data_IF_196484499796
#
_entry.id   IF_196484499796
#
_cell.length_a   1.000
_cell.length_b   1.000
_cell.length_c   1.000
_cell.angle_alpha   90.00
_cell.angle_beta   90.00
_cell.angle_gamma   90.00
#
_symmetry.space_group_name_H-M   'P 1'
#
loop_
_entity.id
_entity.type
_entity.pdbx_description
1 polymer ?
#
# COMPACT_ATOMS: atom_id res chain seq x y z
N UNK A 1 2.92 -15.75 4.68
CA UNK A 1 2.61 -15.10 5.70
C UNK A 1 3.94 -14.25 6.30
N UNK A 2 3.20 -12.98 5.70
CA UNK A 2 4.08 -11.98 6.41
C UNK A 2 3.15 -11.43 7.92
N UNK A 3 4.35 -12.15 8.80
CA UNK A 3 4.30 -11.60 10.27
C UNK A 3 3.87 -9.74 10.20
N UNK A 4 3.76 -8.81 11.44
CA UNK A 4 3.75 -7.55 11.79
C UNK A 4 5.39 -7.09 11.79
N UNK A 5 5.79 -7.63 11.98
CA UNK A 5 7.60 -7.83 12.06
C UNK A 5 8.29 -7.90 10.26
N UNK A 6 7.89 -8.58 9.56
CA UNK A 6 8.17 -8.55 8.42
C UNK A 6 7.09 -7.36 7.17
N UNK A 7 5.65 -7.40 7.86
CA UNK A 7 5.54 -6.10 7.31
C UNK A 7 6.09 -4.63 7.22
N UNK A 8 6.95 -4.71 8.77
CA UNK A 8 7.96 -3.31 8.93
C UNK A 8 8.83 -3.57 8.45
N UNK A 9 9.47 -4.35 8.33
CA UNK A 9 10.77 -4.87 7.51
C UNK A 9 10.72 -4.57 6.07
N UNK A 10 9.69 -4.51 5.48
CA UNK A 10 9.13 -4.26 4.03
C UNK A 10 9.06 -3.20 4.04
N UNK A 11 8.19 -2.57 4.93
CA UNK A 11 7.83 -0.95 4.68
C UNK A 11 9.47 0.00 4.55
N UNK A 12 10.70 -0.56 5.85
CA UNK A 12 11.66 0.25 5.73
C UNK A 12 12.80 0.00 4.96
N UNK A 13 12.34 -1.41 4.09
CA UNK A 13 13.00 -1.72 2.96
C UNK A 13 12.81 -0.59 1.74
N UNK A 14 11.39 -1.08 1.67
CA UNK A 14 10.66 -0.11 0.56
C UNK A 14 11.00 1.89 0.45
N UNK A 15 11.12 2.09 2.20
CA UNK A 15 11.36 4.07 2.35
C UNK A 15 13.23 4.00 1.80
N UNK A 16 14.01 2.82 2.04
CA UNK A 16 15.24 2.83 1.58
C UNK A 16 15.34 3.05 0.25
N UNK A 17 14.26 2.15 -0.51
CA UNK A 17 14.46 1.77 -2.12
C UNK A 17 13.88 3.02 -2.85
N UNK A 18 13.20 3.67 -1.91
CA UNK A 18 12.48 5.41 -2.74
C UNK A 18 13.57 5.99 -2.28
N UNK A 19 14.04 6.50 -1.60
CA UNK A 19 15.23 7.35 -1.01
C UNK A 19 16.29 7.30 -1.70
N UNK A 20 17.22 5.55 -2.28
CA UNK A 20 18.14 5.88 -2.81
C UNK A 20 18.23 5.97 -5.16
N UNK A 21 16.44 5.03 -4.51
CA UNK A 21 16.29 5.29 -6.40
C UNK A 21 14.84 5.62 -6.92
N UNK A 22 14.58 6.96 -6.40
CA UNK A 22 13.11 7.81 -6.62
C UNK A 22 13.47 8.22 -8.33
N UNK A 23 14.62 8.13 -9.08
CA UNK A 23 14.47 8.80 -10.26
C UNK A 23 14.01 7.28 -10.82
N UNK A 24 14.80 6.59 -10.49
CA UNK A 24 14.48 4.81 -11.39
C UNK A 24 12.81 4.23 -11.21
N UNK A 25 11.91 4.92 -10.23
CA UNK A 25 11.10 4.66 -9.83
C UNK A 25 9.83 5.53 -10.79
N UNK A 26 10.49 6.47 -10.64
CA UNK A 26 9.72 7.47 -11.93
C UNK A 26 9.53 7.27 -13.52
N UNK A 27 10.96 6.48 -13.87
CA UNK A 27 11.34 6.13 -15.23
C UNK A 27 10.92 5.15 -15.86
N UNK A 28 9.62 4.86 -16.21
CA UNK A 28 9.04 3.46 -16.68
C UNK A 28 10.05 3.00 -17.80
N UNK A 29 11.17 3.38 -17.90
CA UNK A 29 11.77 2.61 -18.73
C UNK A 29 13.25 1.72 -18.14
N UNK A 30 13.02 2.43 -16.63
CA UNK A 30 13.81 1.44 -15.40
C UNK A 30 13.35 -0.28 -15.21
N UNK A 31 13.89 -0.83 -15.03
CA UNK A 31 12.93 -2.73 -14.01
C UNK A 31 13.23 -2.23 -13.03
N UNK A 32 12.68 -1.00 -12.30
CA UNK A 32 12.61 -0.84 -10.51
C UNK A 32 11.14 -0.86 -10.59
N UNK A 33 10.78 -0.14 -11.30
CA UNK A 33 8.74 -0.07 -10.97
C UNK A 33 8.06 -1.59 -12.01
N UNK A 34 8.72 -2.30 -12.50
CA UNK A 34 8.35 -3.52 -12.55
C UNK A 34 8.64 -4.59 -11.58
N UNK A 35 9.83 -4.70 -10.83
CA UNK A 35 10.11 -5.62 -9.99
C UNK A 35 8.93 -5.11 -8.88
N UNK A 36 8.91 -4.16 -8.55
CA UNK A 36 8.30 -3.19 -7.47
C UNK A 36 6.79 -3.80 -7.23
N UNK A 37 6.22 -3.79 -9.03
CA UNK A 37 4.53 -4.25 -9.31
C UNK A 37 4.84 -5.86 -9.36
N UNK A 38 5.71 -6.84 -9.48
CA UNK A 38 6.07 -8.44 -9.57
C UNK A 38 5.98 -8.18 -8.02
N UNK A 39 7.10 -7.65 -6.98
CA UNK A 39 6.81 -8.33 -5.46
C UNK A 39 5.62 -7.98 -4.84
N UNK A 40 4.91 -7.10 -5.63
CA UNK A 40 3.74 -6.29 -5.00
C UNK A 40 2.04 -7.20 -5.12
N UNK A 41 2.61 -7.67 -6.51
CA UNK A 41 1.23 -8.69 -6.86
C UNK A 41 1.36 -10.22 -6.58
N UNK A 42 2.65 -10.76 -5.98
CA UNK A 42 2.63 -12.23 -5.55
C UNK A 42 2.33 -12.00 -3.80
N UNK A 43 1.74 -11.11 -3.54
CA UNK A 43 0.83 -11.04 -2.37
C UNK A 43 0.12 -11.54 -2.18
N UNK A 44 -0.17 -12.62 -1.63
CA UNK A 44 -1.69 -13.16 -1.23
C UNK A 44 -2.47 -11.68 -0.57
N UNK A 45 -3.84 -11.93 -0.62
CA UNK A 45 -4.75 -10.78 0.11
C UNK A 45 -4.20 -10.76 1.20
N UNK A 46 -4.24 -11.90 1.92
CA UNK A 46 -3.68 -11.97 3.94
C UNK A 46 -3.04 -11.06 3.79
N UNK A 47 -1.40 -11.39 2.53
CA UNK A 47 -0.06 -10.57 3.17
C UNK A 47 -0.41 -9.11 2.78
N UNK A 48 -0.95 -8.70 1.82
CA UNK A 48 -1.25 -7.79 1.28
C UNK A 48 -1.97 -6.83 2.41
N UNK A 49 -2.92 -6.94 2.97
CA UNK A 49 -3.53 -6.93 3.77
C UNK A 49 -2.76 -6.11 5.15
N UNK A 50 -1.99 -6.88 5.27
CA UNK A 50 -0.83 -6.91 6.26
C UNK A 50 0.12 -5.68 6.42
N UNK A 51 0.79 -5.87 4.68
CA UNK A 51 1.94 -4.99 4.07
C UNK A 51 0.88 -3.57 4.05
N UNK A 52 -0.33 -3.46 4.06
CA UNK A 52 -1.08 -2.26 3.46
C UNK A 52 -0.79 -1.22 3.89
N UNK A 53 -1.18 -0.80 5.38
CA UNK A 53 -0.37 0.16 5.91
C UNK A 53 1.09 1.00 5.64
N UNK A 54 2.20 -0.11 5.54
CA UNK A 54 3.31 -0.09 5.51
C UNK A 54 3.73 0.68 4.11
N UNK A 55 3.13 0.28 3.17
CA UNK A 55 2.76 -0.10 1.78
C UNK A 55 2.40 1.76 1.54
N UNK A 56 1.06 1.96 2.31
CA UNK A 56 0.53 3.79 2.30
C UNK A 56 1.41 4.32 3.07
N UNK A 57 2.35 4.25 3.85
CA UNK A 57 3.18 5.02 4.43
C UNK A 57 4.29 5.32 3.08
N UNK A 58 5.06 4.10 2.65
CA UNK A 58 6.36 4.65 2.23
C UNK A 58 6.14 5.18 0.49
N UNK A 59 4.56 4.88 0.52
CA UNK A 59 4.01 5.81 -0.87
C UNK A 59 3.74 7.22 -0.60
N UNK A 60 3.95 7.60 0.70
CA UNK A 60 3.63 9.35 1.42
C UNK A 60 4.79 10.00 1.21
N UNK A 61 6.47 9.44 0.72
CA UNK A 61 7.42 10.01 -0.07
C UNK A 61 7.03 10.97 -1.17
N UNK A 62 6.14 10.02 -1.83
CA UNK A 62 6.06 10.53 -3.17
C UNK A 62 4.92 12.02 -3.01
N UNK A 63 4.56 13.51 -3.71
CA UNK A 63 3.85 13.98 -3.61
C UNK A 63 3.24 13.95 -4.96
N UNK A 64 1.68 14.30 -5.20
CA UNK A 64 0.82 14.01 -5.75
C UNK A 64 1.19 13.66 -6.99
N UNK A 65 1.98 14.56 -7.64
CA UNK A 65 2.42 14.42 -9.15
C UNK A 65 3.26 13.50 -9.31
N UNK A 66 4.08 12.77 -8.70
CA UNK A 66 4.75 11.53 -8.81
C UNK A 66 4.30 10.57 -8.47
N UNK A 67 3.46 10.03 -7.84
CA UNK A 67 2.10 9.12 -7.42
C UNK A 67 1.73 8.82 -9.01
N UNK A 68 1.39 9.86 -9.99
CA UNK A 68 0.81 9.71 -10.81
C UNK A 68 1.49 9.22 -11.77
N UNK A 69 2.74 9.61 -11.48
CA UNK A 69 3.02 9.22 -12.95
C UNK A 69 3.71 7.61 -12.56
N UNK A 70 4.10 6.94 -11.49
CA UNK A 70 4.17 5.89 -11.51
C UNK A 70 3.01 4.98 -11.86
N UNK A 71 1.71 5.30 -11.20
CA UNK A 71 0.56 4.79 -11.34
C UNK A 71 -0.01 4.81 -13.10
N UNK A 72 0.66 5.65 -13.82
CA UNK A 72 0.74 5.93 -15.34
C UNK A 72 1.78 4.76 -15.77
N UNK A 73 3.18 4.89 -15.09
CA UNK A 73 4.15 3.57 -15.30
C UNK A 73 3.47 2.21 -15.53
N UNK A 74 2.78 2.24 -14.29
CA UNK A 74 2.00 0.91 -14.09
C UNK A 74 0.60 0.26 -14.99
N UNK A 75 -0.17 1.46 -15.40
CA UNK A 75 -0.67 0.96 -16.49
C UNK A 75 -0.65 0.22 -17.59
N UNK A 76 0.52 1.60 -17.84
CA UNK A 76 1.43 1.12 -19.54
C UNK A 76 1.87 -0.42 -19.38
N UNK A 77 2.65 -0.43 -18.02
CA UNK A 77 3.65 -1.98 -18.20
C UNK A 77 2.33 -3.11 -18.05
N UNK A 78 1.35 -2.99 -17.18
CA UNK A 78 0.07 -3.89 -17.66
C UNK A 78 -1.05 -3.84 -18.92
N UNK A 79 -0.55 -2.89 -19.61
CA UNK A 79 -1.12 -2.95 -21.04
C UNK A 79 -2.76 -2.77 -20.62
N UNK A 80 -2.62 -2.13 -19.67
CA UNK A 80 -4.00 -1.40 -19.01
C UNK A 80 -4.44 0.18 -19.67
N UNK A 81 -5.53 0.45 -20.73
CA UNK A 81 -5.53 1.96 -20.59
C UNK A 81 -6.66 2.21 -20.08
N UNK A 82 -6.50 3.56 -19.00
CA UNK A 82 -6.76 4.11 -18.18
C UNK A 82 -6.78 5.72 -17.87
N UNK A 83 -7.40 6.22 -17.07
CA UNK A 83 -6.76 7.58 -16.39
C UNK A 83 -5.67 6.59 -15.02
N UNK A 84 -4.69 7.48 -14.90
CA UNK A 84 -4.05 7.23 -13.14
C UNK A 84 -5.49 7.44 -12.23
N UNK A 85 -6.00 8.65 -12.60
CA UNK A 85 -7.15 9.13 -11.58
C UNK A 85 -8.03 7.61 -11.81
N UNK A 86 -8.18 7.04 -12.60
CA UNK A 86 -9.47 5.57 -12.53
C UNK A 86 -8.95 4.62 -11.33
N UNK A 87 -7.78 4.55 -11.25
CA UNK A 87 -7.00 3.25 -9.93
C UNK A 87 -6.82 4.35 -8.86
N UNK A 88 -6.85 5.63 -8.96
CA UNK A 88 -7.30 6.22 -7.50
C UNK A 88 -8.40 6.28 -7.01
N UNK A 89 -9.48 5.62 -8.26
CA UNK A 89 -11.26 5.46 -7.41
C UNK A 89 -11.05 4.00 -7.46
N UNK A 90 -11.06 3.22 -5.52
CA UNK A 90 -11.72 2.24 -5.56
C UNK A 90 -13.54 2.00 -5.88
N UNK A 91 -13.27 1.19 -6.83
CA UNK A 91 -14.99 1.26 -6.95
C UNK A 91 -15.81 0.48 -6.05
N UNK A 92 -15.49 0.81 -4.96
CA UNK A 92 -16.50 0.14 -3.74
C UNK A 92 -17.99 0.87 -3.47
N UNK A 93 -18.67 -0.25 -3.35
CA UNK A 93 -20.62 0.03 -2.78
C UNK A 93 -19.92 1.20 -1.39
N UNK A 94 -20.40 2.03 -1.41
CA UNK A 94 -20.40 3.37 -0.26
C UNK A 94 -20.17 2.33 1.07
N UNK A 95 -21.40 1.01 1.03
CA UNK A 95 -22.08 0.70 2.30
C UNK A 95 -20.63 -0.40 2.82
N UNK A 96 -19.54 -1.01 1.85
CA UNK A 96 -19.03 -1.68 1.72
C UNK A 96 -17.90 -0.96 2.85
N UNK A 97 -17.69 0.11 2.57
CA UNK A 97 -16.38 0.97 2.85
C UNK A 97 -17.25 1.28 4.53
N UNK A 98 -18.31 1.46 4.65
CA UNK A 98 -18.70 1.88 5.90
C UNK A 98 -18.94 1.05 6.63
N UNK A 99 -19.17 -0.15 6.88
CA UNK A 99 -18.76 -1.44 7.04
C UNK A 99 -17.44 -2.07 7.56
N UNK A 100 -16.48 -1.85 6.75
CA UNK A 100 -15.25 -2.09 7.18
C UNK A 100 -14.85 -1.02 8.24
N UNK A 101 -15.05 0.42 8.02
CA UNK A 101 -14.66 1.53 8.76
C UNK A 101 -15.47 0.76 10.62
N UNK A 102 -16.80 0.56 10.47
CA UNK A 102 -17.26 0.33 11.75
C UNK A 102 -16.74 -1.20 12.18
N UNK A 103 -15.90 -1.51 11.63
CA UNK A 103 -15.32 -3.14 11.94
C UNK A 103 -14.14 -2.34 12.83
N UNK A 104 -13.08 -1.79 11.78
CA UNK A 104 -11.66 -0.91 12.28
C UNK A 104 -12.25 -0.63 13.84
N UNK A 105 -13.10 0.44 14.17
CA UNK A 105 -13.70 1.22 15.15
C UNK A 105 -14.29 -0.01 16.34
N UNK A 106 -14.24 -0.89 15.89
CA UNK A 106 -15.11 -1.94 16.97
C UNK A 106 -13.61 -2.85 17.69
N UNK A 107 -12.59 -3.41 16.56
CA UNK A 107 -11.41 -3.32 16.64
C UNK A 107 -10.61 -2.92 17.45
N UNK A 108 -10.46 -1.67 17.47
CA UNK A 108 -9.67 -0.62 18.28
C UNK A 108 -10.30 -0.29 19.26
N UNK A 109 -11.71 -0.15 19.43
CA UNK A 109 -11.63 -0.23 21.10
C UNK A 109 -12.14 -1.53 21.67
N UNK A 110 -12.21 -2.97 21.07
CA UNK A 110 -11.72 -4.12 22.28
C UNK A 110 -10.36 -3.92 22.49
N UNK A 111 -9.41 -3.74 21.66
CA UNK A 111 -7.92 -3.68 21.89
C UNK A 111 -7.75 -2.44 22.73
N UNK A 112 -8.11 -1.11 22.96
CA UNK A 112 -8.06 -1.11 24.31
C UNK A 112 -8.75 -0.87 25.56
N UNK A 113 -9.86 -1.92 25.38
CA UNK A 113 -10.07 -2.45 26.78
C UNK A 113 -9.41 -3.75 27.10
N UNK A 114 -8.53 -4.03 26.07
CA UNK A 114 -7.89 -5.32 26.88
C UNK A 114 -6.94 -4.93 27.36
N UNK A 115 -6.24 -3.26 27.03
CA UNK A 115 -4.59 -3.14 27.32
C UNK A 115 -5.12 -2.79 28.82
N UNK A 116 -6.26 -1.90 28.62
CA UNK A 116 -6.77 -1.02 30.16
C UNK A 116 -7.00 -2.64 31.25
N UNK A 117 -7.06 -3.80 31.34
CA UNK A 117 -7.43 -4.60 31.96
C UNK A 117 -6.20 -5.89 32.27
N UNK A 118 -4.92 -5.43 31.68
CA UNK A 118 -3.70 -6.23 31.46
C UNK A 118 -2.94 -5.09 32.35
N UNK A 119 -3.20 -4.17 33.12
CA UNK A 119 -2.67 -3.34 33.31
C UNK A 119 -3.26 -2.78 35.43
N UNK A 120 -3.88 -3.97 36.10
CA UNK A 120 -4.27 -4.03 36.89
C UNK A 120 -4.20 -5.26 37.50
#
# INVERSE_FOLDING_TARGET
MLGAAGASTFADWLAGLFALARQEVLDADTPVLGVLDELVGDLTDADFLVALPALRQAFEFFPPRERETIAEGLLERRGLRGSARELLRTPDAPLLMAEARALETRVEKALAAAFLEGES
#
